data_IF_637228867364
#
_entry.id   IF_637228867364
#
_cell.length_a   1.000
_cell.length_b   1.000
_cell.length_c   1.000
_cell.angle_alpha   90.00
_cell.angle_beta   90.00
_cell.angle_gamma   90.00
#
_symmetry.space_group_name_H-M   'P 1'
#
loop_
_entity.id
_entity.type
_entity.pdbx_description
1 polymer ?
#
# COMPACT_ATOMS: atom_id res chain seq x y z
N UNK A 1 -6.36 37.11 -11.03
CA UNK A 1 -6.84 35.76 -11.67
C UNK A 1 -5.33 35.54 -12.97
N UNK A 2 -5.21 36.36 -13.64
CA UNK A 2 -4.05 36.22 -14.91
C UNK A 2 -2.74 36.16 -14.11
N UNK A 3 -2.30 36.68 -13.51
CA UNK A 3 -0.88 36.32 -13.16
C UNK A 3 -0.67 35.08 -12.04
N UNK A 4 -1.34 34.32 -11.54
CA UNK A 4 -1.01 32.91 -10.92
C UNK A 4 -1.08 32.15 -11.94
N UNK A 5 -0.98 32.48 -13.30
CA UNK A 5 -1.24 31.50 -14.53
C UNK A 5 -0.13 31.17 -14.86
N UNK A 6 0.79 32.56 -14.97
CA UNK A 6 2.58 32.52 -15.38
C UNK A 6 2.99 31.54 -15.04
N UNK A 7 3.42 31.84 -13.50
CA UNK A 7 4.15 31.13 -12.29
C UNK A 7 3.46 29.54 -12.12
N UNK A 8 2.00 29.00 -12.45
CA UNK A 8 1.66 27.82 -12.84
C UNK A 8 2.56 26.87 -14.11
N UNK A 9 2.64 27.70 -14.69
CA UNK A 9 3.24 27.10 -16.18
C UNK A 9 4.91 26.95 -15.81
N UNK A 10 5.64 27.69 -15.13
CA UNK A 10 6.85 27.49 -15.24
C UNK A 10 7.02 26.22 -13.86
N UNK A 11 6.15 25.97 -12.76
CA UNK A 11 5.46 25.09 -11.99
C UNK A 11 5.73 23.39 -12.64
N UNK A 12 4.43 23.74 -13.78
CA UNK A 12 4.44 22.27 -14.35
C UNK A 12 5.69 21.78 -15.22
N UNK A 13 6.26 22.40 -15.74
CA UNK A 13 7.41 21.87 -16.60
C UNK A 13 8.50 21.64 -15.37
N UNK A 14 8.77 22.75 -13.99
CA UNK A 14 9.51 21.66 -13.25
C UNK A 14 9.23 20.46 -13.11
N UNK A 15 7.93 20.62 -12.18
CA UNK A 15 7.04 19.07 -11.87
C UNK A 15 7.29 18.10 -12.78
N UNK A 16 6.94 18.03 -13.89
CA UNK A 16 7.31 17.02 -15.16
C UNK A 16 8.71 16.64 -15.04
N UNK A 17 9.74 17.51 -14.91
CA UNK A 17 11.21 17.66 -14.55
C UNK A 17 11.50 16.78 -13.58
N UNK A 18 11.08 17.15 -12.80
CA UNK A 18 11.63 16.47 -11.55
C UNK A 18 10.57 15.26 -11.44
N UNK A 19 9.48 15.01 -11.75
CA UNK A 19 8.96 13.85 -11.46
C UNK A 19 9.68 12.49 -12.31
N UNK A 20 10.31 13.03 -14.06
CA UNK A 20 11.24 12.13 -14.51
C UNK A 20 12.51 12.38 -13.93
N UNK A 21 12.80 13.20 -13.04
CA UNK A 21 14.32 12.67 -12.59
C UNK A 21 14.04 11.60 -11.26
N UNK A 22 12.90 11.77 -10.81
CA UNK A 22 12.83 10.85 -9.50
C UNK A 22 12.55 9.60 -10.13
N UNK A 23 11.15 9.25 -11.22
CA UNK A 23 11.66 7.98 -11.85
C UNK A 23 13.04 7.68 -12.44
N UNK A 24 13.62 7.87 -13.12
CA UNK A 24 15.16 8.00 -12.92
C UNK A 24 16.03 7.12 -11.89
N UNK A 25 16.00 8.32 -10.62
CA UNK A 25 17.24 7.75 -9.32
C UNK A 25 15.83 6.50 -8.69
N UNK A 26 14.99 6.33 -8.78
CA UNK A 26 14.22 5.22 -8.58
C UNK A 26 14.37 3.92 -9.11
N UNK A 27 14.40 4.18 -10.58
CA UNK A 27 14.68 3.20 -11.26
C UNK A 27 16.27 2.74 -11.21
N UNK A 28 17.24 3.27 -10.95
CA UNK A 28 18.34 3.11 -10.43
C UNK A 28 18.53 2.17 -9.24
N UNK A 29 17.93 3.27 -8.24
CA UNK A 29 17.70 2.01 -7.01
C UNK A 29 17.16 0.81 -7.05
N UNK A 30 15.99 0.68 -8.35
CA UNK A 30 15.75 -0.78 -8.08
C UNK A 30 16.71 -1.66 -9.06
N UNK A 31 17.43 -1.18 -10.02
CA UNK A 31 18.84 -2.19 -10.43
C UNK A 31 19.99 -2.51 -9.49
N UNK A 32 20.33 -1.05 -8.71
CA UNK A 32 21.00 -1.45 -7.61
C UNK A 32 20.63 -2.88 -6.67
N UNK A 33 19.39 -2.11 -6.16
CA UNK A 33 18.56 -3.38 -5.24
C UNK A 33 18.49 -5.07 -6.03
N UNK A 34 18.23 -5.02 -7.19
CA UNK A 34 18.32 -6.11 -7.85
C UNK A 34 19.71 -7.26 -7.84
N UNK A 35 20.88 -5.76 -8.32
CA UNK A 35 22.19 -6.62 -8.17
C UNK A 35 22.58 -7.23 -7.12
N UNK A 36 21.77 -6.46 -5.74
CA UNK A 36 22.04 -7.14 -4.51
C UNK A 36 21.05 -8.31 -3.92
N UNK A 37 20.27 -8.80 -4.77
CA UNK A 37 19.58 -9.95 -4.32
C UNK A 37 20.66 -10.86 -4.45
N UNK A 38 21.29 -11.09 -5.12
CA UNK A 38 21.70 -12.66 -5.07
C UNK A 38 23.09 -12.80 -3.73
N UNK A 39 23.34 -11.33 -3.02
CA UNK A 39 24.51 -11.04 -1.83
C UNK A 39 23.91 -11.82 -0.65
N UNK A 40 22.56 -11.68 -0.50
CA UNK A 40 21.59 -11.49 0.59
C UNK A 40 20.36 -13.02 0.77
N UNK A 41 20.68 -13.70 0.16
CA UNK A 41 19.99 -15.32 0.63
C UNK A 41 18.94 -15.44 -0.45
N UNK A 42 18.60 -14.87 -1.66
CA UNK A 42 17.11 -14.69 -2.04
C UNK A 42 16.71 -13.61 -2.04
N UNK A 43 15.94 -13.52 -3.07
CA UNK A 43 15.08 -12.38 -3.77
C UNK A 43 13.80 -11.93 -2.97
N UNK A 44 13.09 -13.11 -2.11
CA UNK A 44 12.63 -12.82 -0.85
C UNK A 44 12.53 -12.67 0.11
N UNK A 45 13.51 -12.70 1.00
CA UNK A 45 13.93 -12.48 2.23
C UNK A 45 14.32 -11.25 2.04
N UNK A 46 15.18 -10.57 0.92
CA UNK A 46 15.55 -8.75 0.76
C UNK A 46 14.19 -8.31 0.37
N UNK A 47 13.24 -8.88 -0.55
CA UNK A 47 12.82 -7.95 -0.69
C UNK A 47 11.48 -7.75 0.11
N UNK A 48 11.25 -8.96 1.16
CA UNK A 48 9.83 -8.92 2.48
C UNK A 48 10.95 -7.85 3.71
N UNK A 49 11.64 -7.65 3.96
CA UNK A 49 12.72 -7.57 4.46
C UNK A 49 12.72 -5.93 4.35
N UNK A 50 12.63 -5.59 3.03
CA UNK A 50 12.66 -4.16 2.64
C UNK A 50 11.23 -3.73 2.11
N UNK A 51 9.98 -4.29 2.24
CA UNK A 51 8.65 -3.71 1.99
C UNK A 51 8.08 -3.59 3.65
N UNK A 52 8.31 -4.76 4.80
CA UNK A 52 8.42 -4.58 5.97
C UNK A 52 9.17 -3.49 6.62
N UNK A 53 10.23 -2.72 5.97
CA UNK A 53 10.61 -1.98 7.04
C UNK A 53 10.27 -0.32 6.60
N UNK A 54 9.90 -0.27 5.01
CA UNK A 54 9.05 0.50 4.49
C UNK A 54 6.97 0.96 4.80
N UNK A 55 6.89 -0.28 4.39
CA UNK A 55 5.06 -0.27 4.62
C UNK A 55 4.54 -0.27 6.12
N UNK A 56 4.98 -1.36 6.78
CA UNK A 56 4.48 -1.11 8.37
C UNK A 56 4.91 0.72 8.89
N UNK A 57 5.38 1.14 9.21
CA UNK A 57 5.90 2.62 9.48
C UNK A 57 4.99 3.58 8.75
N UNK A 58 4.55 3.42 7.24
CA UNK A 58 3.46 4.38 6.36
C UNK A 58 2.25 3.58 6.52
N UNK A 59 1.57 2.69 6.95
CA UNK A 59 0.36 2.04 6.98
C UNK A 59 -0.18 2.70 8.54
N UNK A 60 0.79 2.45 9.27
CA UNK A 60 0.28 2.41 10.70
C UNK A 60 -0.25 3.98 11.07
N UNK A 61 0.63 4.85 10.65
CA UNK A 61 0.28 6.34 11.16
C UNK A 61 -1.13 6.77 9.56
N UNK A 62 -1.17 6.20 8.57
CA UNK A 62 -2.04 6.78 7.50
C UNK A 62 -3.43 5.98 8.03
N UNK A 63 -3.35 4.61 8.88
CA UNK A 63 -4.89 4.45 9.19
C UNK A 63 -5.05 5.38 10.40
N UNK A 64 -4.14 4.94 11.33
CA UNK A 64 -4.26 6.45 12.48
C UNK A 64 -4.73 7.34 12.54
N UNK A 65 -3.92 8.62 11.32
CA UNK A 65 -4.64 9.51 11.18
C UNK A 65 -6.19 9.74 10.50
N UNK A 66 -6.54 8.61 9.95
CA UNK A 66 -8.00 8.67 9.57
C UNK A 66 -8.91 8.60 10.77
N UNK A 67 -8.56 7.78 11.95
CA UNK A 67 -9.82 7.50 12.62
C UNK A 67 -9.01 8.65 13.94
N UNK A 68 -8.06 9.59 14.11
CA UNK A 68 -7.76 10.10 15.12
C UNK A 68 -8.12 11.82 14.74
N UNK A 69 -8.99 11.90 15.69
CA UNK A 69 -9.60 13.44 15.80
C UNK A 69 -8.24 15.02 16.01
N UNK A 70 -7.05 14.39 16.04
CA UNK A 70 -6.07 15.08 17.20
C UNK A 70 -5.02 15.20 16.51
N UNK A 71 -4.68 14.26 15.21
CA UNK A 71 -3.20 14.01 15.23
C UNK A 71 -3.01 15.41 14.01
N UNK A 72 -1.97 16.15 13.44
CA UNK A 72 -1.96 16.81 12.53
C UNK A 72 -1.13 15.96 11.44
N UNK A 73 -1.41 16.82 10.33
CA UNK A 73 -0.67 15.48 9.23
C UNK A 73 0.79 16.11 9.49
N UNK A 74 1.31 16.88 9.85
CA UNK A 74 2.84 17.37 10.25
C UNK A 74 3.25 16.50 11.56
N UNK A 75 2.55 15.97 12.55
CA UNK A 75 2.65 14.99 13.75
C UNK A 75 3.26 13.62 12.96
N UNK A 76 2.33 13.22 12.00
CA UNK A 76 2.12 11.85 11.26
C UNK A 76 3.13 11.64 10.68
N UNK A 77 3.72 12.74 9.74
CA UNK A 77 5.09 12.42 9.04
C UNK A 77 6.15 12.38 9.77
N UNK A 78 6.18 13.66 11.58
CA UNK A 78 7.55 13.26 12.12
C UNK A 78 7.43 12.23 12.86
N UNK A 79 6.07 10.91 13.34
CA UNK A 79 6.23 9.82 13.83
C UNK A 79 6.67 8.96 12.67
N UNK A 80 6.00 8.91 11.23
CA UNK A 80 6.67 8.32 10.16
C UNK A 80 8.31 8.28 10.53
N UNK A 81 8.85 9.67 10.30
CA UNK A 81 10.54 9.75 10.48
C UNK A 81 11.22 9.30 11.66
N UNK A 82 10.69 9.36 12.60
CA UNK A 82 10.91 8.79 13.86
C UNK A 82 10.83 7.62 14.36
N UNK A 83 9.80 6.82 13.73
CA UNK A 83 9.92 5.76 13.54
C UNK A 83 10.69 4.86 12.81
N UNK A 84 10.88 5.57 11.87
CA UNK A 84 12.11 4.68 10.47
C UNK A 84 13.60 4.81 10.81
N UNK A 85 13.59 5.88 11.45
CA UNK A 85 14.93 6.25 11.99
C UNK A 85 15.53 5.34 13.47
N UNK A 86 14.27 4.53 13.99
CA UNK A 86 14.49 3.75 15.04
C UNK A 86 14.50 2.73 14.76
N UNK A 87 13.44 2.23 14.03
CA UNK A 87 13.84 0.84 13.26
C UNK A 87 14.75 0.55 12.60
N UNK A 88 15.60 1.67 12.06
CA UNK A 88 17.07 0.88 11.56
C UNK A 88 18.25 0.99 12.37
N UNK A 89 17.91 2.31 13.69
CA UNK A 89 19.20 1.97 14.53
C UNK A 89 18.96 0.55 15.42
N UNK A 90 17.93 0.57 15.89
CA UNK A 90 17.03 -0.87 16.68
C UNK A 90 17.93 -2.38 15.75
N UNK A 91 17.84 -2.53 14.33
CA UNK A 91 18.56 -3.56 13.70
C UNK A 91 20.11 -3.08 13.64
N UNK A 92 20.55 -1.88 13.87
CA UNK A 92 22.25 -1.75 14.21
C UNK A 92 22.29 -2.21 15.15
N UNK A 93 22.10 -2.11 16.54
CA UNK A 93 22.49 -1.46 17.60
C UNK A 93 22.04 -3.34 18.08
N UNK A 94 20.62 -3.77 17.81
CA UNK A 94 21.01 -4.81 18.66
C UNK A 94 21.39 -6.49 17.81
N UNK A 95 22.08 -6.78 18.67
CA UNK A 95 22.81 -8.29 17.77
C UNK A 95 22.15 -9.31 17.84
N UNK A 96 22.19 -9.58 16.72
CA UNK A 96 20.87 -11.00 16.69
C UNK A 96 21.37 -12.18 16.98
N UNK A 97 22.06 -12.13 18.52
CA UNK A 97 22.41 -13.19 19.51
C UNK A 97 21.55 -13.08 20.32
N UNK A 98 20.44 -11.78 20.54
CA UNK A 98 19.62 -11.65 21.65
C UNK A 98 18.04 -11.77 21.03
N UNK A 99 18.18 -11.24 19.90
CA UNK A 99 16.45 -11.14 19.24
C UNK A 99 16.56 -11.58 17.90
N UNK A 100 15.68 -12.99 17.24
CA UNK A 100 15.60 -12.67 15.89
C UNK A 100 15.56 -11.79 14.99
N UNK A 101 16.12 -11.48 13.92
CA UNK A 101 15.92 -10.46 13.26
C UNK A 101 14.40 -10.04 12.37
N UNK A 102 13.91 -10.92 12.28
CA UNK A 102 12.54 -11.12 11.94
C UNK A 102 11.33 -10.35 13.26
N UNK A 103 11.34 -11.13 14.18
CA UNK A 103 11.06 -10.26 15.06
C UNK A 103 11.18 -8.92 15.59
N UNK A 104 12.82 -8.16 15.19
CA UNK A 104 13.28 -6.91 15.69
C UNK A 104 12.17 -6.10 14.12
N UNK A 105 12.27 -6.70 13.64
CA UNK A 105 11.63 -5.83 12.02
C UNK A 105 10.07 -6.07 12.32
N UNK A 106 9.23 -7.38 12.69
CA UNK A 106 8.05 -6.78 13.14
C UNK A 106 8.08 -6.04 13.97
N UNK A 107 8.43 -6.11 15.71
CA UNK A 107 8.12 -5.06 16.88
C UNK A 107 8.27 -3.66 16.03
N UNK A 108 9.31 -2.78 15.68
CA UNK A 108 10.09 -1.92 15.00
C UNK A 108 9.27 -1.60 14.03
N UNK A 109 8.33 -2.09 13.28
CA UNK A 109 7.44 -1.68 11.97
C UNK A 109 6.45 -1.54 12.50
N UNK A 110 5.96 -2.36 13.77
CA UNK A 110 4.73 -2.38 13.84
C UNK A 110 3.97 -2.04 15.27
N UNK A 111 4.86 -2.25 16.52
CA UNK A 111 4.85 -2.08 17.40
C UNK A 111 5.00 -0.57 18.34
N UNK A 112 6.14 -0.43 17.63
CA UNK A 112 7.01 0.81 17.70
C UNK A 112 5.90 2.07 17.53
N UNK A 113 5.62 2.44 16.04
CA UNK A 113 4.86 3.59 15.35
C UNK A 113 2.98 3.15 16.28
N UNK A 114 2.75 2.47 16.60
CA UNK A 114 1.82 2.16 17.37
C UNK A 114 2.08 2.64 19.04
N UNK A 115 3.04 2.79 19.55
CA UNK A 115 3.49 3.39 20.58
C UNK A 115 3.42 4.80 20.61
N UNK A 116 4.60 4.83 19.45
CA UNK A 116 4.46 6.86 19.42
C UNK A 116 3.44 7.27 19.26
N UNK A 117 2.50 6.30 18.04
CA UNK A 117 1.24 7.38 18.24
C UNK A 117 -0.03 7.69 19.22
N UNK A 118 -0.03 6.39 20.31
CA UNK A 118 -0.74 6.10 21.05
C UNK A 118 -0.04 7.51 22.46
N UNK A 119 1.53 7.37 22.26
CA UNK A 119 1.35 8.59 23.28
C UNK A 119 1.55 9.88 22.68
N UNK A 120 1.66 10.03 21.70
CA UNK A 120 1.09 11.43 20.65
C UNK A 120 -0.39 11.42 20.97
N UNK A 121 -1.47 10.96 20.44
CA UNK A 121 -2.68 10.89 20.81
C UNK A 121 -3.17 11.25 22.43
N UNK A 122 -2.59 10.83 23.60
CA UNK A 122 -2.64 10.78 24.63
C UNK A 122 -1.63 12.06 25.08
N UNK A 123 -1.07 12.52 24.83
CA UNK A 123 -0.39 14.04 24.70
C UNK A 123 -1.10 15.09 24.20
N UNK A 124 -2.27 14.93 23.20
CA UNK A 124 -2.82 15.74 22.55
C UNK A 124 -3.96 15.66 22.76
N UNK A 125 -4.56 15.02 23.84
CA UNK A 125 -5.99 14.15 24.19
C UNK A 125 -6.08 15.32 25.66
N UNK A 126 -4.79 15.39 26.39
CA UNK A 126 -4.47 15.85 27.51
C UNK A 126 -4.41 17.84 27.32
N UNK A 127 -3.55 18.24 26.56
CA UNK A 127 -3.23 19.25 25.93
C UNK A 127 -4.81 20.28 24.86
N UNK A 128 -6.34 19.16 25.14
CA UNK A 128 -6.99 19.71 24.11
C UNK A 128 -6.92 20.25 22.77
N UNK A 129 -5.82 20.02 21.82
CA UNK A 129 -5.44 20.35 20.70
C UNK A 129 -6.95 19.97 19.76
N UNK A 130 -7.31 20.33 19.30
CA UNK A 130 -8.15 19.81 17.54
C UNK A 130 -7.03 20.34 16.67
N UNK A 131 -6.51 19.46 15.74
CA UNK A 131 -6.03 19.63 14.29
C UNK A 131 -7.40 19.99 13.82
N UNK A 132 -6.50 21.55 12.88
CA UNK A 132 -6.81 22.56 11.35
C UNK A 132 -7.69 21.68 10.70
N UNK A 133 -7.48 20.83 10.14
CA UNK A 133 -7.66 19.27 9.41
C UNK A 133 -9.30 18.54 9.96
N UNK A 134 -9.30 18.37 10.89
CA UNK A 134 -10.10 18.18 11.41
C UNK A 134 -11.48 18.67 11.28
N UNK A 135 -11.36 20.08 11.65
CA UNK A 135 -12.26 21.17 11.65
C UNK A 135 -12.29 22.01 10.54
N UNK A 136 -11.66 21.92 9.68
CA UNK A 136 -12.20 21.96 8.08
C UNK A 136 -12.94 21.03 7.53
N UNK A 137 -12.52 19.87 7.98
CA UNK A 137 -13.88 18.39 7.31
C UNK A 137 -15.15 18.70 7.87
N UNK A 138 -15.52 19.00 9.51
CA UNK A 138 -16.59 19.33 9.77
C UNK A 138 -17.01 20.72 9.44
N UNK A 139 -16.70 21.40 9.01
CA UNK A 139 -16.72 23.10 8.46
C UNK A 139 -17.23 22.41 7.07
N UNK A 140 -16.77 21.47 5.83
CA UNK A 140 -17.00 21.00 4.84
C UNK A 140 -18.68 20.68 5.20
N UNK A 141 -19.64 21.57 4.83
CA UNK A 141 -21.21 20.31 5.21
C UNK A 141 -21.02 20.49 3.75
N UNK A 142 -21.41 19.36 3.05
CA UNK A 142 -21.98 19.04 1.60
C UNK A 142 -23.31 18.50 1.79
N UNK A 143 -24.10 19.56 1.11
CA UNK A 143 -25.51 19.98 1.44
C UNK A 143 -25.99 18.00 0.55
N UNK A 144 -25.07 17.86 -0.18
CA UNK A 144 -25.57 16.13 -1.10
C UNK A 144 -24.99 14.94 0.06
N UNK A 145 -24.39 15.15 0.88
CA UNK A 145 -23.66 14.09 1.48
C UNK A 145 -24.64 13.09 2.31
N UNK A 146 -25.51 13.73 2.69
CA UNK A 146 -27.09 12.76 3.25
C UNK A 146 -27.69 12.44 2.02
N UNK A 147 -27.82 12.65 0.85
CA UNK A 147 -28.89 12.22 -0.66
C UNK A 147 -28.32 10.84 -0.40
N UNK A 148 -29.92 10.12 -0.86
CA UNK A 148 -29.80 9.03 -1.24
C UNK A 148 -29.04 8.92 -2.74
N UNK A 149 -28.21 8.14 -2.66
CA UNK A 149 -27.17 7.68 -4.01
C UNK A 149 -28.31 7.50 -5.27
N UNK A 150 -28.43 8.55 -6.05
CA UNK A 150 -29.20 8.14 -7.03
C UNK A 150 -29.45 6.76 -7.81
N UNK A 151 -29.82 6.25 -8.67
CA UNK A 151 -29.20 4.68 -9.13
C UNK A 151 -28.21 4.94 -10.65
N UNK A 152 -28.12 6.17 -11.25
CA UNK A 152 -27.14 6.50 -11.80
C UNK A 152 -25.99 6.50 -11.07
N UNK A 153 -25.81 7.12 -9.84
CA UNK A 153 -24.45 7.10 -9.12
C UNK A 153 -24.06 5.69 -8.43
N UNK A 154 -25.24 5.03 -8.09
CA UNK A 154 -24.75 3.60 -7.83
C UNK A 154 -24.15 2.65 -8.45
N UNK A 155 -25.19 3.01 -10.17
CA UNK A 155 -24.73 2.13 -11.11
C UNK A 155 -22.74 2.61 -11.33
N UNK A 156 -22.33 3.88 -11.47
CA UNK A 156 -21.34 4.86 -11.68
C UNK A 156 -20.63 4.13 -10.86
N UNK A 157 -20.12 4.06 -9.22
CA UNK A 157 -19.11 3.40 -8.52
C UNK A 157 -19.25 2.06 -8.91
N UNK A 158 -20.36 1.32 -9.19
CA UNK A 158 -20.38 -0.10 -9.29
C UNK A 158 -19.69 -0.92 -10.69
N UNK A 159 -19.33 0.57 -11.71
CA UNK A 159 -18.82 0.38 -12.55
C UNK A 159 -17.02 0.83 -12.48
N UNK A 160 -16.65 1.37 -11.32
CA UNK A 160 -15.44 1.78 -10.67
C UNK A 160 -15.13 0.20 -10.21
N UNK A 161 -15.88 -0.34 -9.00
CA UNK A 161 -15.65 -1.36 -8.75
C UNK A 161 -15.78 -2.30 -9.56
N UNK A 162 -15.83 -2.63 -10.28
CA UNK A 162 -15.62 -3.70 -11.72
C UNK A 162 -14.73 -3.92 -12.47
N UNK A 163 -13.91 -1.67 -12.64
CA UNK A 163 -13.04 -1.72 -13.45
C UNK A 163 -11.37 -2.09 -12.35
N UNK A 164 -11.81 -1.55 -11.12
CA UNK A 164 -10.47 -2.27 -10.13
C UNK A 164 -10.24 -3.74 -10.21
N UNK A 165 -11.83 -4.54 -9.36
CA UNK A 165 -11.23 -6.09 -9.74
C UNK A 165 -11.00 -6.67 -11.14
N UNK A 166 -10.88 -5.82 -12.45
CA UNK A 166 -11.26 -6.46 -13.60
C UNK A 166 -9.66 -6.17 -13.53
N UNK A 167 -8.51 -5.08 -13.05
CA UNK A 167 -7.11 -4.89 -12.86
C UNK A 167 -6.73 -5.72 -11.89
N UNK A 168 -7.24 -5.83 -10.96
CA UNK A 168 -6.80 -6.80 -9.76
C UNK A 168 -6.32 -8.34 -10.79
N UNK A 169 -7.60 -8.83 -11.11
CA UNK A 169 -7.67 -10.75 -11.58
C UNK A 169 -6.73 -10.41 -12.82
N UNK A 170 -6.28 -9.29 -13.97
CA UNK A 170 -5.44 -8.95 -14.77
C UNK A 170 -4.11 -9.49 -14.24
N UNK A 171 -3.74 -9.15 -13.05
CA UNK A 171 -2.18 -9.00 -12.46
C UNK A 171 -2.28 -10.69 -11.40
N UNK A 172 -3.19 -10.79 -11.36
CA UNK A 172 -3.29 -12.61 -10.46
C UNK A 172 -3.37 -13.06 -11.72
N UNK A 173 -3.86 -12.98 -12.99
CA UNK A 173 -3.33 -13.94 -14.13
C UNK A 173 -1.87 -13.83 -15.03
N UNK A 174 -1.59 -13.01 -14.96
CA UNK A 174 -0.06 -12.69 -15.26
C UNK A 174 1.06 -13.62 -13.96
N UNK A 175 0.70 -13.27 -12.80
CA UNK A 175 1.45 -14.09 -11.85
C UNK A 175 1.25 -15.53 -12.27
N UNK A 176 0.27 -15.79 -12.45
CA UNK A 176 -0.35 -17.09 -11.90
C UNK A 176 0.29 -17.55 -13.59
N UNK A 177 0.82 -17.64 -14.29
CA UNK A 177 0.93 -17.47 -16.11
C UNK A 177 2.76 -17.46 -15.61
N UNK A 178 3.28 -16.68 -15.30
CA UNK A 178 4.88 -16.68 -15.14
C UNK A 178 5.19 -17.81 -13.88
N UNK A 179 4.02 -18.43 -13.25
CA UNK A 179 4.58 -19.33 -12.16
C UNK A 179 4.59 -20.39 -13.27
N UNK A 180 3.51 -20.70 -13.89
CA UNK A 180 3.72 -21.75 -14.78
C UNK A 180 4.49 -21.51 -15.96
N UNK A 181 5.07 -20.41 -16.05
CA UNK A 181 6.65 -20.73 -16.90
C UNK A 181 7.77 -20.95 -16.14
N UNK A 182 7.45 -20.65 -15.15
CA UNK A 182 8.71 -21.69 -14.01
C UNK A 182 8.32 -22.78 -13.95
N UNK A 183 7.31 -23.28 -13.95
CA UNK A 183 7.39 -24.38 -13.80
C UNK A 183 7.93 -26.00 -14.92
N UNK A 184 7.72 -24.71 -16.26
CA UNK A 184 8.10 -25.58 -17.49
C UNK A 184 9.42 -25.17 -17.61
N UNK A 185 10.11 -23.94 -17.28
CA UNK A 185 11.45 -24.02 -17.73
C UNK A 185 12.34 -24.30 -16.54
N UNK A 186 11.50 -24.79 -15.16
CA UNK A 186 12.78 -24.59 -14.12
C UNK A 186 12.93 -26.44 -13.42
N UNK A 187 14.30 -26.84 -13.10
CA UNK A 187 14.17 -28.22 -12.68
C UNK A 187 13.86 -27.77 -11.20
N UNK A 188 13.07 -28.22 -10.85
CA UNK A 188 12.43 -28.31 -8.94
C UNK A 188 13.37 -29.32 -8.54
N UNK A 189 14.26 -28.69 -7.71
CA UNK A 189 14.76 -29.49 -6.41
C UNK A 189 14.28 -30.42 -5.55
N UNK A 190 13.70 -30.04 -5.51
CA UNK A 190 11.99 -31.03 -4.42
C UNK A 190 10.59 -30.95 -5.03
N UNK A 191 9.80 -31.59 -4.78
CA UNK A 191 8.70 -32.43 -4.59
C UNK A 191 7.86 -31.45 -4.04
N UNK A 192 8.01 -31.11 -3.03
CA UNK A 192 7.21 -30.29 -2.16
C UNK A 192 6.86 -29.05 -2.57
N UNK A 193 7.98 -28.12 -3.01
CA UNK A 193 7.69 -26.98 -3.75
C UNK A 193 6.99 -26.94 -4.92
N UNK A 194 7.13 -27.76 -5.87
CA UNK A 194 6.41 -28.31 -6.72
C UNK A 194 4.55 -28.31 -6.99
N UNK A 195 4.91 -29.25 -5.60
CA UNK A 195 3.18 -29.06 -5.13
C UNK A 195 2.32 -27.94 -4.85
N UNK A 196 3.50 -26.97 -3.78
CA UNK A 196 2.98 -25.58 -3.17
C UNK A 196 2.80 -24.96 -4.99
N UNK A 197 3.93 -24.55 -5.34
CA UNK A 197 3.15 -23.99 -6.76
C UNK A 197 2.56 -24.40 -7.48
N UNK A 198 1.67 -25.47 -8.01
CA UNK A 198 0.68 -25.66 -8.18
C UNK A 198 -0.56 -25.69 -7.98
N UNK A 199 -0.40 -25.79 -6.27
CA UNK A 199 -1.63 -25.56 -5.67
C UNK A 199 -2.09 -23.75 -5.38
N UNK A 200 -0.75 -22.97 -5.64
CA UNK A 200 -1.39 -22.09 -5.68
C UNK A 200 -1.96 -21.28 -7.19
N UNK A 201 -1.66 -21.80 -7.95
CA UNK A 201 -1.57 -21.39 -9.56
C UNK A 201 -3.01 -21.78 -9.32
N UNK A 202 -3.69 -23.37 -9.01
CA UNK A 202 -4.71 -23.25 -8.91
C UNK A 202 -5.90 -22.72 -8.08
N UNK A 203 -5.64 -21.93 -7.15
CA UNK A 203 -6.26 -21.22 -6.18
C UNK A 203 -6.53 -19.65 -6.74
N UNK A 204 -5.32 -18.96 -7.62
CA UNK A 204 -5.22 -18.28 -8.34
C UNK A 204 -6.28 -18.33 -9.61
N UNK A 205 -6.08 -19.15 -10.29
CA UNK A 205 -7.59 -19.98 -11.55
C UNK A 205 -9.26 -19.76 -10.71
N UNK A 206 -8.83 -20.71 -9.87
CA UNK A 206 -10.27 -20.43 -9.02
C UNK A 206 -11.16 -19.42 -8.46
N UNK A 207 -9.99 -17.84 -7.90
CA UNK A 207 -10.49 -16.88 -7.75
C UNK A 207 -10.49 -16.05 -8.96
N UNK A 208 -10.70 -16.37 -10.13
CA UNK A 208 -10.19 -15.21 -11.33
C UNK A 208 -11.72 -15.96 -11.41
N UNK A 209 -11.77 -17.62 -11.46
CA UNK A 209 -13.14 -17.89 -12.04
C UNK A 209 -14.45 -17.58 -11.44
N UNK A 210 -14.18 -17.68 -9.65
CA UNK A 210 -15.52 -16.92 -8.80
C UNK A 210 -15.68 -15.96 -9.82
N UNK A 211 -14.90 -14.62 -9.90
CA UNK A 211 -14.79 -13.20 -10.38
C UNK A 211 -15.91 -13.35 -11.69
N UNK A 212 -15.41 -14.33 -12.37
CA UNK A 212 -16.32 -14.10 -13.79
C UNK A 212 -17.75 -14.80 -13.75
N UNK A 213 -17.59 -15.95 -13.28
CA UNK A 213 -18.86 -16.45 -13.13
C UNK A 213 -20.13 -15.54 -11.76
N UNK A 214 -19.52 -14.52 -10.62
CA UNK A 214 -20.00 -14.03 -9.82
C UNK A 214 -20.17 -12.46 -11.30
N UNK A 215 -19.30 -12.04 -12.15
CA UNK A 215 -19.92 -10.92 -12.98
C UNK A 215 -21.41 -11.33 -13.88
N UNK A 216 -20.77 -12.73 -14.51
CA UNK A 216 -21.62 -13.47 -15.64
C UNK A 216 -23.21 -13.45 -14.22
N UNK A 217 -23.27 -13.80 -13.45
CA UNK A 217 -24.58 -13.96 -12.57
C UNK A 217 -24.87 -12.73 -12.42
N UNK A 218 -24.05 -11.43 -12.18
CA UNK A 218 -24.64 -10.03 -11.58
C UNK A 218 -24.96 -9.65 -13.18
N UNK A 219 -24.84 -9.90 -14.20
CA UNK A 219 -25.13 -9.15 -15.62
C UNK A 219 -26.22 -9.93 -15.81
N UNK A 220 -26.80 -11.22 -15.26
CA UNK A 220 -27.89 -11.68 -15.91
C UNK A 220 -28.91 -11.06 -15.14
N UNK A 221 -28.70 -10.87 -13.40
CA UNK A 221 -30.00 -10.21 -12.63
C UNK A 221 -30.02 -9.22 -13.30
N UNK A 222 -29.24 -8.37 -13.86
CA UNK A 222 -29.81 -6.61 -14.07
C UNK A 222 -30.32 -6.74 -15.26
N UNK A 223 -30.36 -7.58 -16.06
CA UNK A 223 -31.10 -7.69 -17.21
C UNK A 223 -32.69 -8.68 -17.23
N UNK A 224 -32.51 -9.19 -15.92
CA UNK A 224 -34.21 -9.67 -15.63
C UNK A 224 -34.72 -8.35 -14.74
N UNK A 225 -33.96 -7.00 -14.48
CA UNK A 225 -34.60 -6.18 -13.44
C UNK A 225 -34.98 -5.00 -13.92
N UNK A 226 -34.36 -4.88 -15.44
CA UNK A 226 -34.75 -3.71 -16.30
C UNK A 226 -35.99 -4.50 -17.63
#
# INVERSE_FOLDING_TARGET
>A
WVHKEKKRQADEKKRIKVGRLFTFVFGLVIIALSMLIPFAGGAEKVVVTLLTMVMCPLYIPSIWGLFSKRLTGNQLISAMILTWLVGIMARVIIPASVISPSLIESVAGCVLPVLILAIMEVWSARKKYEDNGYQAICEYTDPEADREPTLKEKKAVLIYSHLAVNCFCITIGVVALLLIGLLIAGDPKTLAVKGIVIGSIVLMIAMILAYVIYRIIYARRLKMSS
#
